data_IF_359955252200
#
_entry.id   IF_359955252200
#
_cell.length_a   1.000
_cell.length_b   1.000
_cell.length_c   1.000
_cell.angle_alpha   90.00
_cell.angle_beta   90.00
_cell.angle_gamma   90.00
#
_symmetry.space_group_name_H-M   'P 1'
#
loop_
_entity.id
_entity.type
_entity.pdbx_description
1 polymer ?
#
# COMPACT_ATOMS: atom_id res chain seq x y z
N UNK A 1 1.43 19.33 -0.50
CA UNK A 1 1.90 18.23 0.38
C UNK A 1 1.44 16.61 -0.22
N UNK A 2 2.03 16.40 -1.65
CA UNK A 2 1.33 14.97 -2.23
C UNK A 2 2.64 14.41 -2.38
N UNK A 3 3.43 13.82 -1.15
CA UNK A 3 4.40 12.48 -1.40
C UNK A 3 3.71 11.74 -0.96
N UNK A 4 2.65 11.30 -1.20
CA UNK A 4 2.09 10.00 -1.04
C UNK A 4 2.84 8.58 -1.96
N UNK A 5 3.31 7.90 -1.68
CA UNK A 5 4.31 6.83 -2.25
C UNK A 5 2.80 5.77 -1.92
N UNK A 6 2.55 5.31 -3.03
CA UNK A 6 1.02 4.16 -2.99
C UNK A 6 1.38 2.88 -2.27
N UNK A 7 2.60 2.57 -3.24
CA UNK A 7 3.20 1.41 -2.27
C UNK A 7 4.89 1.66 -2.13
N UNK A 8 5.13 1.06 -1.22
CA UNK A 8 6.71 0.69 -0.59
C UNK A 8 6.96 -1.30 -0.78
N UNK A 9 8.11 -0.73 -1.22
CA UNK A 9 8.74 -2.09 -1.64
C UNK A 9 10.12 -2.31 -1.03
N UNK A 10 10.73 -3.45 -0.45
CA UNK A 10 12.19 -3.66 0.07
C UNK A 10 12.18 -4.71 -0.44
N UNK A 11 13.80 -5.16 -1.26
CA UNK A 11 14.60 -6.35 -1.81
C UNK A 11 15.53 -6.05 -0.91
N UNK A 12 15.80 -6.89 -0.76
CA UNK A 12 17.43 -8.13 -0.31
C UNK A 12 18.13 -8.87 -1.27
N UNK A 13 19.49 -8.70 -1.68
CA UNK A 13 20.57 -9.44 -3.12
C UNK A 13 19.87 -11.05 -2.38
N UNK A 14 19.72 -11.50 -1.58
CA UNK A 14 18.96 -12.79 -1.66
C UNK A 14 17.78 -12.90 -1.79
N UNK A 15 16.40 -11.76 -1.42
CA UNK A 15 15.33 -11.53 -1.92
C UNK A 15 15.48 -11.68 -3.46
N UNK A 16 16.69 -11.21 -3.74
CA UNK A 16 16.37 -11.26 -5.42
C UNK A 16 17.01 -12.08 -6.41
N UNK A 17 17.77 -13.30 -5.29
CA UNK A 17 18.03 -14.33 -6.31
C UNK A 17 16.58 -15.27 -5.95
N UNK A 18 15.89 -14.86 -5.41
CA UNK A 18 14.40 -15.85 -4.54
C UNK A 18 13.30 -15.39 -5.64
N UNK A 19 13.54 -14.26 -6.25
CA UNK A 19 12.53 -13.26 -6.82
C UNK A 19 11.30 -13.19 -5.70
N UNK A 20 11.98 -12.49 -4.75
CA UNK A 20 11.04 -12.59 -3.83
C UNK A 20 11.45 -10.49 -3.35
N UNK A 21 10.19 -10.00 -2.58
CA UNK A 21 9.92 -8.74 -2.11
C UNK A 21 8.89 -8.41 -1.02
N UNK A 22 9.49 -7.66 -0.46
CA UNK A 22 8.03 -7.13 0.92
C UNK A 22 7.30 -5.66 0.29
N UNK A 23 6.24 -6.22 0.49
CA UNK A 23 5.25 -4.47 0.13
C UNK A 23 4.44 -4.09 0.95
N UNK A 24 4.11 -2.75 0.95
CA UNK A 24 2.96 -2.65 2.01
C UNK A 24 2.65 -1.37 0.87
N UNK A 25 1.20 -1.49 0.72
CA UNK A 25 0.34 -1.05 0.34
C UNK A 25 -0.42 0.02 0.83
N UNK A 26 -0.34 1.73 0.17
CA UNK A 26 -1.25 2.37 0.66
C UNK A 26 -0.11 3.82 1.08
N UNK A 27 -0.63 4.88 1.58
CA UNK A 27 0.06 6.15 2.07
C UNK A 27 0.71 5.52 3.71
N UNK A 28 1.80 6.39 3.83
CA UNK A 28 2.60 5.77 5.79
C UNK A 28 1.51 5.94 6.42
N UNK A 29 1.98 5.14 7.34
CA UNK A 29 0.65 5.32 9.06
C UNK A 29 1.65 5.53 9.85
N UNK A 30 2.99 5.27 9.67
CA UNK A 30 4.22 5.53 10.92
C UNK A 30 3.98 6.51 11.74
N UNK A 31 3.80 7.56 11.06
CA UNK A 31 3.75 9.17 11.66
C UNK A 31 2.37 9.74 11.94
N UNK A 32 1.42 8.97 11.26
CA UNK A 32 0.28 9.93 10.60
C UNK A 32 -0.97 9.00 10.73
N UNK A 33 -2.10 8.88 10.92
CA UNK A 33 -2.91 8.08 11.31
C UNK A 33 -3.28 7.31 10.01
N UNK A 34 -4.01 6.34 9.67
CA UNK A 34 -4.09 5.10 8.39
C UNK A 34 -5.27 6.39 7.63
N UNK A 35 -5.14 6.47 6.57
CA UNK A 35 -5.68 7.37 5.27
C UNK A 35 -7.12 6.29 5.65
N UNK A 36 -8.61 7.34 5.56
CA UNK A 36 -9.67 6.41 5.34
C UNK A 36 -10.54 7.63 4.32
N UNK A 37 -10.85 6.73 3.21
CA UNK A 37 -11.50 7.83 2.32
C UNK A 37 -12.82 8.46 2.45
N UNK A 38 -13.73 7.69 3.20
CA UNK A 38 -14.84 8.27 3.93
C UNK A 38 -15.27 9.57 4.62
N UNK A 39 -13.86 9.46 5.38
CA UNK A 39 -13.22 10.41 6.12
C UNK A 39 -12.26 11.70 5.47
N UNK A 40 -12.12 11.82 4.42
CA UNK A 40 -11.37 12.35 3.60
C UNK A 40 -11.73 13.32 2.88
N UNK A 41 -11.45 14.41 2.75
CA UNK A 41 -12.53 15.65 1.88
C UNK A 41 -12.51 15.40 0.44
N UNK A 42 -11.92 14.43 0.13
CA UNK A 42 -11.69 13.47 -1.57
C UNK A 42 -13.14 12.57 -1.46
N UNK A 43 -13.25 11.87 -0.68
CA UNK A 43 -14.48 11.12 -0.26
C UNK A 43 -16.01 10.99 -1.89
N UNK A 44 -15.94 12.46 -1.71
CA UNK A 44 -16.77 12.79 -2.99
C UNK A 44 -16.11 13.44 -4.23
N UNK A 45 -15.31 14.04 -4.10
CA UNK A 45 -14.36 14.29 -5.25
C UNK A 45 -13.47 13.51 -6.47
N UNK A 46 -13.08 12.14 -5.86
CA UNK A 46 -12.08 11.31 -6.78
C UNK A 46 -12.91 9.87 -6.51
N UNK A 47 -13.38 9.37 -7.62
CA UNK A 47 -13.93 8.09 -7.43
C UNK A 47 -12.66 6.64 -6.80
N UNK A 48 -12.84 6.37 -6.11
CA UNK A 48 -12.46 5.13 -5.58
C UNK A 48 -12.71 3.78 -5.39
N UNK A 49 -13.92 3.26 -6.63
CA UNK A 49 -14.65 2.09 -6.65
C UNK A 49 -13.65 0.92 -7.12
N UNK A 50 -13.86 -0.23 -5.75
CA UNK A 50 -12.87 -1.24 -6.04
C UNK A 50 -11.59 -1.16 -4.85
N UNK A 51 -11.11 0.50 -4.49
CA UNK A 51 -10.72 0.39 -3.20
C UNK A 51 -10.97 0.53 -1.81
N UNK A 52 -10.05 -0.26 -0.52
CA UNK A 52 -11.00 -0.34 0.67
C UNK A 52 -10.96 1.21 0.77
N UNK A 53 -11.55 1.33 1.89
CA UNK A 53 -12.30 2.35 2.90
C UNK A 53 -10.75 3.16 3.79
N UNK A 54 -10.33 1.90 4.63
CA UNK A 54 -8.94 2.22 5.37
C UNK A 54 -8.69 1.99 4.19
N UNK A 55 -7.06 2.46 4.38
CA UNK A 55 -5.72 2.31 4.14
C UNK A 55 -4.93 1.80 5.59
N UNK A 56 -4.91 0.44 5.78
CA UNK A 56 -4.12 0.17 7.27
C UNK A 56 -3.08 -1.14 6.94
N UNK A 57 -2.44 -1.52 5.42
CA UNK A 57 -2.14 -2.72 5.22
C UNK A 57 -0.84 -2.77 5.91
N UNK A 58 -0.52 -3.82 6.48
CA UNK A 58 0.89 -4.66 6.85
C UNK A 58 1.63 -4.95 6.04
N UNK A 59 3.08 -4.76 6.14
CA UNK A 59 3.96 -5.78 5.14
C UNK A 59 3.69 -7.58 4.65
N UNK A 60 3.83 -6.95 3.44
CA UNK A 60 2.89 -8.82 2.98
C UNK A 60 4.50 -9.05 2.03
N UNK A 61 4.91 -10.18 1.91
CA UNK A 61 5.70 -10.45 0.85
C UNK A 61 4.97 -11.89 0.01
N UNK A 62 4.83 -11.08 -1.41
CA UNK A 62 3.79 -11.76 -2.45
C UNK A 62 4.48 -13.57 -2.86
N UNK A 63 3.34 -14.10 -3.06
CA UNK A 63 3.34 -15.37 -3.22
C UNK A 63 2.78 -15.40 -4.79
N UNK A 64 3.92 -15.99 -6.22
CA UNK A 64 3.41 -16.18 -6.95
C UNK A 64 3.21 -17.71 -7.21
N UNK A 65 1.35 -17.38 -7.75
CA UNK A 65 0.97 -18.76 -7.99
C UNK A 65 0.38 -18.95 -9.88
N UNK A 66 0.71 -19.54 -10.48
CA UNK A 66 -0.35 -19.89 -12.07
C UNK A 66 -1.60 -20.51 -11.49
N UNK A 67 -2.43 -19.55 -11.64
CA UNK A 67 -3.69 -19.43 -11.27
C UNK A 67 -4.88 -20.25 -12.83
#
# INVERSE_FOLDING_TARGET
>A
MLNSAQIYVIISYEMMQKCSLVAIAGPTTDQQPPFIWSKSDFDKKVSHIGHPDKWDFKPYTPTWTLS
#
